data_IF_746656220975
#
_entry.id   IF_746656220975
#
_cell.length_a   1.000
_cell.length_b   1.000
_cell.length_c   1.000
_cell.angle_alpha   90.00
_cell.angle_beta   90.00
_cell.angle_gamma   90.00
#
_symmetry.space_group_name_H-M   'P 1'
#
loop_
_entity.id
_entity.type
_entity.pdbx_description
1 polymer ?
#
# COMPACT_ATOMS: atom_id res chain seq x y z
N UNK A 1 -0.50 -12.33 -6.14
CA UNK A 1 -1.90 -12.45 -5.46
C UNK A 1 -2.72 -13.75 -6.83
N UNK A 2 -3.32 -12.68 -7.80
CA UNK A 2 -4.21 -14.13 -8.41
C UNK A 2 -3.31 -15.02 -9.16
N UNK A 3 -2.46 -14.67 -9.85
CA UNK A 3 -1.94 -15.71 -10.53
C UNK A 3 -1.09 -16.95 -10.01
N UNK A 4 -0.72 -16.36 -8.64
CA UNK A 4 -0.15 -17.44 -7.36
C UNK A 4 -1.36 -18.50 -7.54
N UNK A 5 -2.81 -17.94 -7.57
CA UNK A 5 -3.31 -18.60 -7.17
C UNK A 5 -3.95 -19.00 -8.34
N UNK A 6 -3.77 -19.31 -9.93
CA UNK A 6 -4.49 -19.42 -11.29
C UNK A 6 -5.38 -18.75 -11.20
N UNK A 7 -5.66 -17.61 -11.03
CA UNK A 7 -6.55 -16.65 -11.33
C UNK A 7 -6.02 -15.50 -12.28
N UNK A 8 -6.08 -15.55 -13.19
CA UNK A 8 -6.28 -14.29 -14.12
C UNK A 8 -7.35 -12.86 -13.81
N UNK A 9 -6.88 -11.97 -13.19
CA UNK A 9 -7.54 -10.44 -13.12
C UNK A 9 -7.70 -9.67 -14.21
N UNK A 10 -8.54 -9.46 -14.65
CA UNK A 10 -8.95 -8.26 -15.92
C UNK A 10 -9.24 -7.25 -14.93
N UNK A 11 -8.59 -5.83 -15.93
CA UNK A 11 -8.39 -4.34 -15.26
C UNK A 11 -9.23 -3.55 -16.31
N UNK A 12 -10.06 -3.22 -16.80
CA UNK A 12 -10.33 -2.83 -17.54
C UNK A 12 -10.67 -1.55 -17.90
N UNK A 13 -10.14 -0.75 -16.41
CA UNK A 13 -10.54 1.14 -16.70
C UNK A 13 -8.56 0.62 -16.80
N UNK A 14 -7.61 -0.08 -17.05
CA UNK A 14 -6.62 0.25 -17.38
C UNK A 14 -6.48 0.11 -19.05
N UNK A 15 -7.53 -0.61 -19.96
CA UNK A 15 -7.69 -0.42 -21.44
C UNK A 15 -6.94 1.01 -21.93
N UNK A 16 -5.72 0.78 -22.74
CA UNK A 16 -5.27 2.01 -23.21
C UNK A 16 -5.60 2.77 -24.12
N UNK A 17 -7.18 2.61 -24.59
CA UNK A 17 -8.05 3.07 -25.49
C UNK A 17 -8.99 4.20 -24.34
N UNK A 18 -9.28 3.46 -23.38
CA UNK A 18 -10.22 4.45 -22.31
C UNK A 18 -9.05 5.39 -21.58
N UNK A 19 -7.53 5.32 -21.15
CA UNK A 19 -6.06 5.77 -20.75
C UNK A 19 -6.35 7.27 -22.02
N UNK A 20 -6.16 7.02 -23.05
CA UNK A 20 -5.56 7.39 -24.50
C UNK A 20 -6.94 8.84 -24.32
N UNK A 21 -8.01 8.29 -24.27
CA UNK A 21 -9.05 9.55 -24.49
C UNK A 21 -9.28 9.93 -23.38
N UNK A 22 -9.31 9.62 -22.03
CA UNK A 22 -9.40 10.45 -21.01
C UNK A 22 -8.35 11.32 -20.92
N UNK A 23 -6.99 10.73 -21.06
CA UNK A 23 -5.67 11.90 -21.15
C UNK A 23 -6.22 13.24 -21.68
N UNK A 24 -6.82 12.72 -23.19
CA UNK A 24 -7.21 14.29 -23.92
C UNK A 24 -8.60 15.27 -23.05
N UNK A 25 -9.14 14.75 -22.46
CA UNK A 25 -10.24 15.41 -21.74
C UNK A 25 -10.12 16.69 -20.86
N UNK A 26 -10.32 17.62 -20.70
CA UNK A 26 -10.52 18.74 -20.26
C UNK A 26 -11.06 18.40 -18.46
N UNK A 27 -10.03 19.21 -17.40
CA UNK A 27 -10.24 18.98 -16.76
C UNK A 27 -11.43 18.97 -15.56
N UNK A 28 -12.19 20.06 -16.07
CA UNK A 28 -13.60 20.39 -15.91
C UNK A 28 -14.50 19.52 -16.30
N UNK A 29 -14.04 18.74 -17.03
CA UNK A 29 -15.02 17.25 -17.17
C UNK A 29 -14.79 16.52 -16.31
N UNK A 30 -13.19 16.12 -16.03
CA UNK A 30 -12.67 15.19 -15.17
C UNK A 30 -13.39 15.21 -13.80
N UNK A 31 -13.37 16.33 -13.41
CA UNK A 31 -14.03 16.91 -11.79
C UNK A 31 -14.46 17.98 -12.00
N UNK A 32 -15.77 18.01 -12.25
CA UNK A 32 -17.16 18.75 -12.62
C UNK A 32 -17.36 20.08 -11.34
N UNK A 33 -17.32 20.98 -10.77
CA UNK A 33 -17.52 21.47 -9.80
C UNK A 33 -16.90 20.92 -8.40
N UNK A 34 -15.33 20.59 -8.50
CA UNK A 34 -14.79 19.85 -7.69
C UNK A 34 -15.12 18.26 -6.81
N UNK A 35 -16.16 17.86 -7.46
CA UNK A 35 -16.39 16.37 -7.74
C UNK A 35 -15.60 15.52 -8.30
N UNK A 36 -14.65 14.78 -7.75
CA UNK A 36 -14.04 13.75 -7.65
C UNK A 36 -14.35 12.42 -8.95
N UNK A 37 -13.76 11.82 -10.16
CA UNK A 37 -14.35 11.24 -10.87
C UNK A 37 -15.63 11.37 -11.50
N UNK A 38 -15.85 13.14 -11.70
CA UNK A 38 -17.43 13.18 -11.82
C UNK A 38 -17.76 12.87 -13.27
N UNK A 39 -16.85 12.75 -14.24
CA UNK A 39 -16.97 11.61 -16.18
C UNK A 39 -17.84 10.48 -15.55
N UNK A 40 -16.63 10.14 -15.02
CA UNK A 40 -17.15 8.72 -14.35
C UNK A 40 -18.64 8.32 -13.89
N UNK A 41 -18.30 8.98 -12.83
CA UNK A 41 -20.29 8.92 -12.09
C UNK A 41 -21.52 9.78 -12.63
N UNK A 42 -21.02 10.46 -14.02
CA UNK A 42 -22.23 10.96 -15.10
C UNK A 42 -22.51 9.80 -15.81
N UNK A 43 -20.99 9.14 -16.61
CA UNK A 43 -21.03 7.46 -17.51
C UNK A 43 -21.92 6.99 -16.71
N UNK A 44 -21.73 6.53 -15.22
CA UNK A 44 -22.16 5.32 -14.78
C UNK A 44 -23.83 5.92 -14.50
N UNK A 45 -24.37 7.22 -14.29
CA UNK A 45 -25.75 7.58 -14.10
C UNK A 45 -26.78 7.09 -14.41
N UNK A 46 -27.25 6.31 -15.59
CA UNK A 46 -28.24 5.32 -15.99
C UNK A 46 -27.93 3.57 -15.34
N UNK A 47 -27.17 3.16 -14.58
CA UNK A 47 -26.89 2.06 -14.30
C UNK A 47 -26.29 1.71 -12.37
N UNK A 48 -26.23 3.04 -11.91
CA UNK A 48 -26.14 3.23 -10.50
C UNK A 48 -26.49 3.83 -9.45
N UNK A 49 -27.14 2.84 -8.72
CA UNK A 49 -27.94 4.11 -7.61
C UNK A 49 -26.91 5.54 -6.67
N UNK A 50 -28.06 6.14 -6.45
CA UNK A 50 -26.98 7.52 -6.29
C UNK A 50 -26.25 7.28 -5.29
N UNK A 51 -26.36 6.95 -4.27
CA UNK A 51 -25.57 6.39 -3.11
C UNK A 51 -24.50 5.37 -3.36
N UNK A 52 -24.28 4.71 -4.08
CA UNK A 52 -23.54 4.13 -4.87
C UNK A 52 -22.56 5.01 -5.45
N UNK A 53 -23.14 5.55 -6.23
CA UNK A 53 -22.68 6.59 -7.45
C UNK A 53 -21.63 8.03 -7.03
N UNK A 54 -22.21 8.66 -5.99
CA UNK A 54 -22.06 9.43 -5.30
C UNK A 54 -21.07 8.94 -4.12
N UNK A 55 -20.58 7.78 -3.67
CA UNK A 55 -20.12 7.75 -2.49
C UNK A 55 -18.70 8.53 -2.56
N UNK A 56 -18.40 8.58 -1.44
CA UNK A 56 -16.67 9.21 -1.31
C UNK A 56 -15.60 8.03 -0.80
N UNK A 57 -14.93 8.55 -1.58
CA UNK A 57 -13.60 7.59 -1.87
C UNK A 57 -13.01 6.61 -0.58
N UNK A 58 -13.39 5.65 -0.56
CA UNK A 58 -13.07 4.74 0.84
C UNK A 58 -11.98 3.97 0.15
N UNK A 59 -10.52 3.93 0.84
CA UNK A 59 -9.56 2.95 0.29
C UNK A 59 -10.07 1.96 0.32
N UNK A 60 -9.34 0.77 0.04
CA UNK A 60 -9.14 -0.70 0.47
C UNK A 60 -9.34 -1.00 1.90
N UNK A 61 -9.74 -1.77 2.79
CA UNK A 61 -9.96 -2.16 3.97
C UNK A 61 -7.95 -2.27 4.71
N UNK A 62 -7.75 -1.56 5.73
CA UNK A 62 -7.00 -2.00 6.21
C UNK A 62 -7.18 -2.55 7.45
N UNK A 63 -5.96 -3.21 8.08
CA UNK A 63 -6.02 -4.34 9.37
C UNK A 63 -5.64 -3.00 10.33
N UNK A 64 -6.42 -2.99 11.50
CA UNK A 64 -6.08 -1.86 12.80
C UNK A 64 -5.91 -3.01 13.96
N UNK A 65 -6.29 -4.10 13.31
CA UNK A 65 -5.73 -5.11 15.23
C UNK A 65 -4.59 -4.90 15.83
N UNK A 66 -4.54 -4.59 17.05
CA UNK A 66 -3.16 -3.79 17.81
C UNK A 66 -2.06 -5.64 18.05
N UNK A 67 -3.23 -6.02 17.81
CA UNK A 67 -2.47 -7.55 17.82
C UNK A 67 -0.65 -7.80 17.04
N UNK A 68 -1.99 -7.08 15.23
CA UNK A 68 -0.71 -7.62 14.52
C UNK A 68 0.81 -6.56 14.74
N UNK A 69 0.46 -5.39 15.05
CA UNK A 69 1.20 -4.37 15.44
C UNK A 69 2.34 -5.52 16.20
N UNK A 70 2.02 -5.84 16.80
CA UNK A 70 2.54 -6.30 18.19
C UNK A 70 3.32 -8.01 17.73
N UNK A 71 2.84 -8.44 16.81
CA UNK A 71 3.81 -9.27 16.09
C UNK A 71 4.96 -8.75 15.40
N UNK A 72 4.49 -7.84 14.54
CA UNK A 72 5.52 -7.01 13.80
C UNK A 72 6.44 -6.41 14.60
N UNK A 73 6.51 -6.06 15.84
CA UNK A 73 7.22 -5.10 16.40
C UNK A 73 8.41 -6.06 17.44
N UNK A 74 7.41 -7.41 17.65
CA UNK A 74 8.51 -8.36 18.13
C UNK A 74 9.62 -8.91 17.04
N UNK A 75 8.89 -9.63 16.12
CA UNK A 75 9.49 -10.58 14.93
C UNK A 75 10.97 -9.08 14.19
N UNK A 76 10.09 -8.04 14.29
CA UNK A 76 11.65 -6.82 13.81
C UNK A 76 12.84 -6.95 14.71
N UNK A 77 12.39 -6.61 16.01
CA UNK A 77 13.05 -6.78 17.68
C UNK A 77 14.29 -7.52 17.57
N UNK A 78 13.64 -8.98 17.50
CA UNK A 78 14.13 -10.40 16.67
C UNK A 78 15.49 -10.60 15.74
N UNK A 79 14.67 -10.04 14.48
CA UNK A 79 15.57 -9.62 13.48
C UNK A 79 16.93 -8.54 13.95
N UNK A 80 15.98 -7.65 14.70
CA UNK A 80 17.76 -6.74 14.53
C UNK A 80 18.52 -6.98 15.50
N UNK A 81 18.22 -7.56 16.54
CA UNK A 81 19.00 -8.73 17.39
C UNK A 81 20.39 -9.70 16.84
N UNK A 82 19.81 -9.99 15.52
CA UNK A 82 20.87 -11.19 15.15
C UNK A 82 21.32 -10.34 14.05
N UNK A 83 22.69 -10.46 14.17
CA UNK A 83 23.53 -9.60 13.43
C UNK A 83 23.84 -10.26 12.11
N UNK A 84 23.30 -11.65 11.93
CA UNK A 84 23.63 -12.51 10.71
C UNK A 84 22.17 -12.41 9.74
N UNK A 85 21.28 -11.91 10.12
CA UNK A 85 20.09 -11.30 9.10
C UNK A 85 20.69 -9.93 8.40
N UNK A 86 20.53 -10.48 6.75
CA UNK A 86 21.13 -9.76 5.65
C UNK A 86 20.26 -8.15 5.95
N UNK A 87 19.04 -7.38 6.34
CA UNK A 87 18.31 -6.57 6.53
C UNK A 87 19.34 -5.89 7.01
N UNK A 88 20.11 -6.06 8.67
CA UNK A 88 21.06 -5.62 9.30
C UNK A 88 22.63 -4.59 8.08
N UNK A 89 22.50 -5.36 6.69
CA UNK A 89 23.31 -4.47 6.20
C UNK A 89 23.09 -3.29 5.12
N UNK A 90 21.32 -2.98 5.31
CA UNK A 90 20.45 -2.17 4.79
C UNK A 90 19.82 -0.87 5.66
N UNK A 91 19.74 -1.02 6.58
CA UNK A 91 19.14 -0.30 7.31
C UNK A 91 20.53 0.03 8.54
N UNK A 92 20.00 1.37 9.27
CA UNK A 92 20.36 2.20 9.98
C UNK A 92 19.60 1.66 11.40
N UNK A 93 20.60 0.80 12.27
CA UNK A 93 19.91 0.02 13.47
C UNK A 93 19.20 1.01 15.00
N UNK A 94 19.82 2.28 14.78
CA UNK A 94 19.39 3.06 15.50
C UNK A 94 18.25 3.60 15.23
N UNK A 95 18.28 3.38 14.02
CA UNK A 95 16.47 4.12 13.12
C UNK A 95 15.45 2.99 13.40
N UNK A 96 16.06 1.56 13.32
CA UNK A 96 14.86 1.18 13.86
C UNK A 96 14.47 0.96 15.26
N UNK A 97 15.56 0.87 15.53
CA UNK A 97 15.34 0.99 17.24
C UNK A 97 14.39 2.05 17.89
N UNK A 98 14.51 3.49 17.65
CA UNK A 98 13.79 4.06 17.83
C UNK A 98 12.41 4.10 17.24
N UNK A 99 11.96 3.94 16.14
CA UNK A 99 10.73 3.35 15.96
C UNK A 99 10.26 2.16 16.90
N UNK A 100 11.08 1.20 16.99
CA UNK A 100 10.46 0.01 17.82
C UNK A 100 10.05 0.25 18.97
N UNK A 101 10.70 2.06 19.14
CA UNK A 101 10.24 2.48 20.52
C UNK A 101 9.12 3.67 20.57
N UNK A 102 9.03 4.14 19.41
CA UNK A 102 7.64 4.81 19.35
C UNK A 102 6.44 4.30 19.16
N UNK A 103 5.65 4.44 19.65
CA UNK A 103 3.72 4.45 19.75
C UNK A 103 3.60 4.73 18.05
N UNK A 104 2.48 3.82 17.81
CA UNK A 104 2.54 3.98 16.05
C UNK A 104 1.53 5.11 15.86
N UNK A 105 2.34 6.16 15.45
CA UNK A 105 1.88 7.42 14.77
C UNK A 105 1.09 6.97 13.39
N UNK A 106 -0.24 6.74 13.32
CA UNK A 106 -1.11 6.65 12.19
C UNK A 106 -0.94 8.05 11.02
N UNK A 107 -0.17 8.95 11.85
CA UNK A 107 -0.22 10.19 11.14
C UNK A 107 0.39 9.86 9.57
N UNK A 108 1.53 10.08 9.74
CA UNK A 108 2.49 9.80 8.75
C UNK A 108 2.61 8.79 8.02
N UNK A 109 1.62 8.71 6.48
CA UNK A 109 1.49 7.47 5.59
C UNK A 109 3.31 7.31 4.94
N UNK A 110 3.78 6.02 5.20
CA UNK A 110 4.74 5.32 4.17
C UNK A 110 4.02 5.17 2.82
N UNK A 111 4.75 5.63 2.29
CA UNK A 111 4.50 5.25 0.43
C UNK A 111 2.83 5.74 -0.02
N UNK A 112 2.28 6.24 1.11
CA UNK A 112 0.76 6.58 1.22
C UNK A 112 -0.13 5.70 1.70
N UNK A 113 0.38 4.75 2.38
CA UNK A 113 -0.46 3.30 2.70
C UNK A 113 -0.43 3.92 4.46
N UNK A 114 -2.16 3.30 4.68
CA UNK A 114 -2.95 4.02 5.18
C UNK A 114 -2.22 2.94 7.01
N UNK A 115 -1.54 2.16 7.06
CA UNK A 115 -1.24 1.37 8.14
C UNK A 115 -0.01 2.03 9.10
N UNK A 116 1.27 3.37 8.17
CA UNK A 116 2.19 3.64 8.94
C UNK A 116 3.07 2.87 9.63
N UNK A 117 3.81 2.68 10.81
CA UNK A 117 4.72 2.08 11.43
C UNK A 117 4.34 0.66 11.19
N UNK A 118 3.31 0.01 11.72
CA UNK A 118 2.92 -1.76 11.03
C UNK A 118 3.26 -2.17 10.20
N UNK A 119 3.46 -0.92 8.68
CA UNK A 119 3.25 -1.35 7.43
C UNK A 119 4.37 -1.24 7.30
N UNK A 120 5.11 -0.29 7.68
CA UNK A 120 7.00 -0.42 7.59
C UNK A 120 7.71 -1.45 8.40
N UNK A 121 7.19 -1.67 9.58
CA UNK A 121 7.60 -3.08 10.17
C UNK A 121 7.49 -4.35 9.25
N UNK A 122 6.07 -4.21 8.68
CA UNK A 122 5.87 -5.82 7.70
C UNK A 122 7.08 -5.44 6.26
N UNK A 123 7.13 -4.54 5.92
CA UNK A 123 8.00 -4.36 4.72
C UNK A 123 9.39 -5.15 4.82
N UNK A 124 10.09 -4.11 5.66
CA UNK A 124 11.13 -4.49 6.52
C UNK A 124 11.55 -5.98 6.52
N UNK A 125 10.55 -6.76 7.08
CA UNK A 125 10.27 -7.67 7.65
C UNK A 125 10.01 -9.05 6.00
N UNK A 126 9.29 -8.61 5.09
CA UNK A 126 9.15 -8.91 3.96
C UNK A 126 10.56 -8.81 3.10
N UNK A 127 11.45 -8.00 3.40
CA UNK A 127 12.90 -7.91 2.04
C UNK A 127 14.10 -9.03 3.00
N UNK A 128 13.91 -8.83 4.38
CA UNK A 128 14.71 -9.92 5.24
C UNK A 128 14.00 -11.17 4.85
N UNK A 129 13.01 -11.85 4.78
CA UNK A 129 12.50 -12.71 4.18
C UNK A 129 12.96 -13.31 3.04
N UNK A 130 12.71 -12.21 1.84
CA UNK A 130 12.89 -12.25 0.72
C UNK A 130 14.82 -12.39 0.19
N UNK A 131 15.35 -11.65 1.28
CA UNK A 131 17.06 -11.94 0.97
C UNK A 131 17.42 -13.02 1.72
N UNK A 132 16.92 -13.79 2.47
CA UNK A 132 17.31 -14.96 2.94
C UNK A 132 16.66 -16.43 1.67
N UNK A 133 15.31 -16.26 1.16
CA UNK A 133 14.61 -17.41 0.55
C UNK A 133 15.46 -17.34 -0.72
N UNK A 134 15.87 -16.13 -1.20
CA UNK A 134 16.33 -16.42 -2.28
C UNK A 134 17.91 -16.18 -2.01
N UNK A 135 18.56 -16.08 -0.97
CA UNK A 135 20.16 -16.24 -1.02
C UNK A 135 20.64 -14.88 -1.44
N UNK A 136 20.22 -13.65 -1.78
CA UNK A 136 20.62 -12.44 -2.18
C UNK A 136 21.47 -11.95 -1.47
N UNK A 137 22.72 -12.04 -2.31
CA UNK A 137 23.88 -11.12 -2.08
C UNK A 137 23.82 -10.01 -2.53
N UNK A 138 24.10 -8.84 -1.74
CA UNK A 138 24.17 -7.20 -2.33
C UNK A 138 25.41 -7.07 -1.68
N UNK A 139 26.17 -6.30 -3.05
CA UNK A 139 27.56 -5.61 -3.00
C UNK A 139 27.25 -4.29 -2.56
N UNK A 140 27.67 -3.19 -1.73
CA UNK A 140 27.28 -1.86 -1.37
C UNK A 140 28.70 -0.83 -1.19
#
# INVERSE_FOLDING_TARGET
MSMASGLEVRVPYADHRIVEYVFNAPWSYKCPDGVVKGLLRDAARPWLPEDVRMRRKSPYPKTHNPAYERILRRRLDLVMKDREEPLNTLVNPAAVERMLAEKSDYGRPWFGQLMAGPQMMAYLLQINYWLKTYEIEIEL
#
